data_IF_066992599901
#
_entry.id   IF_066992599901
#
_cell.length_a   1.000
_cell.length_b   1.000
_cell.length_c   1.000
_cell.angle_alpha   90.00
_cell.angle_beta   90.00
_cell.angle_gamma   90.00
#
_symmetry.space_group_name_H-M   'P 1'
#
loop_
_entity.id
_entity.type
_entity.pdbx_description
1 polymer ?
#
# COMPACT_ATOMS: atom_id res chain seq x y z
N UNK A 1 9.14 -0.01 8.07
CA UNK A 1 8.34 0.83 7.68
C UNK A 1 7.62 1.68 8.75
N UNK A 2 7.58 2.49 7.97
CA UNK A 2 7.18 4.01 9.44
C UNK A 2 7.90 3.92 10.27
N UNK A 3 7.99 4.75 10.88
CA UNK A 3 8.66 5.16 12.30
C UNK A 3 8.96 6.65 11.92
N UNK A 4 8.97 7.02 11.75
CA UNK A 4 9.05 9.10 11.93
C UNK A 4 7.40 9.58 12.26
N UNK A 5 6.70 8.51 13.14
CA UNK A 5 5.55 9.57 13.34
C UNK A 5 4.37 9.06 12.06
N UNK A 6 3.19 9.75 12.69
CA UNK A 6 2.19 9.71 11.78
C UNK A 6 2.21 10.92 10.86
N UNK A 7 1.68 10.72 9.46
CA UNK A 7 1.24 11.80 8.47
C UNK A 7 1.97 10.85 7.41
N UNK A 8 1.74 11.84 6.27
CA UNK A 8 1.82 11.17 4.44
C UNK A 8 3.19 11.07 4.11
N UNK A 9 4.58 11.54 4.39
CA UNK A 9 5.82 11.64 3.93
C UNK A 9 6.24 10.26 3.74
N UNK A 10 7.00 9.86 2.94
CA UNK A 10 7.56 8.03 2.61
C UNK A 10 8.31 7.81 3.76
N UNK A 11 8.39 8.12 4.61
CA UNK A 11 9.29 7.68 5.94
C UNK A 11 8.16 7.64 7.26
N UNK A 12 6.99 7.94 6.95
CA UNK A 12 5.70 7.99 7.67
C UNK A 12 4.44 7.20 7.35
N UNK A 13 3.42 6.38 8.19
CA UNK A 13 2.39 5.99 7.69
C UNK A 13 1.33 6.63 8.45
N UNK A 14 -0.44 6.67 7.90
CA UNK A 14 -1.45 6.75 8.60
C UNK A 14 -2.60 6.24 8.40
N UNK A 15 -2.67 5.75 10.22
CA UNK A 15 -3.70 4.37 10.08
C UNK A 15 -3.31 3.23 9.28
N UNK A 16 -2.04 2.59 9.17
CA UNK A 16 -1.88 1.16 7.91
C UNK A 16 -2.96 -0.33 9.06
N UNK A 17 -3.77 -0.53 7.66
CA UNK A 17 -4.08 -1.63 8.32
C UNK A 17 -3.96 -3.18 7.44
N UNK A 18 -2.85 -3.10 7.06
CA UNK A 18 -2.60 -4.32 6.25
C UNK A 18 -1.58 -4.58 5.74
N UNK A 19 -0.63 -5.21 5.97
CA UNK A 19 0.57 -5.98 5.45
C UNK A 19 0.57 -7.22 4.57
N UNK A 20 1.66 -7.46 3.82
CA UNK A 20 2.02 -8.28 2.94
C UNK A 20 3.32 -8.32 2.89
N UNK A 21 4.61 -9.53 3.05
CA UNK A 21 5.59 -9.73 2.84
C UNK A 21 5.76 -10.77 1.62
N UNK A 22 6.76 -10.47 0.70
CA UNK A 22 7.45 -11.49 -0.36
C UNK A 22 8.29 -13.13 0.11
N UNK A 23 8.59 -12.93 -0.48
CA UNK A 23 9.99 -14.50 -0.49
C UNK A 23 11.02 -13.35 -0.64
N UNK A 24 11.06 -12.75 -0.90
CA UNK A 24 12.21 -11.27 -0.89
C UNK A 24 12.40 -10.87 0.59
N UNK A 25 11.54 -10.65 1.29
CA UNK A 25 11.43 -10.17 2.41
C UNK A 25 11.11 -8.42 2.06
N UNK A 26 10.65 -8.28 0.87
CA UNK A 26 10.17 -6.66 0.79
C UNK A 26 8.49 -6.62 1.37
N UNK A 27 8.52 -5.64 2.25
CA UNK A 27 7.20 -5.50 3.01
C UNK A 27 6.67 -4.36 2.40
N UNK A 28 5.03 -4.95 1.85
CA UNK A 28 4.23 -3.93 1.30
C UNK A 28 3.22 -3.70 2.61
N UNK A 29 2.63 -2.59 2.62
CA UNK A 29 1.63 -2.05 3.81
C UNK A 29 0.36 -1.32 2.91
N UNK A 30 -0.58 -1.46 3.23
CA UNK A 30 -2.02 -0.59 3.02
C UNK A 30 -2.14 0.32 4.20
N UNK A 31 -1.22 1.83 3.53
CA UNK A 31 -1.72 3.09 4.23
C UNK A 31 -2.49 3.30 4.26
N UNK A 32 -3.62 3.52 5.02
CA UNK A 32 -5.23 3.14 4.68
C UNK A 32 -5.65 4.77 5.05
N UNK A 33 -5.02 5.66 5.67
CA UNK A 33 -5.33 7.01 6.16
C UNK A 33 -4.74 7.51 5.26
N UNK A 34 -3.56 7.07 4.19
CA UNK A 34 -3.00 8.30 3.21
C UNK A 34 -3.59 7.70 1.83
N UNK A 35 -4.45 6.67 1.79
CA UNK A 35 -5.04 5.87 0.54
C UNK A 35 -4.21 5.41 -0.41
N UNK A 36 -2.90 4.94 -0.04
CA UNK A 36 -2.39 4.50 -0.71
C UNK A 36 -1.42 2.70 -0.03
N UNK A 37 -1.02 2.49 -0.90
CA UNK A 37 0.16 0.70 -0.88
C UNK A 37 1.27 1.52 -0.84
N UNK A 38 2.16 0.90 -0.04
CA UNK A 38 3.75 1.25 0.04
C UNK A 38 4.57 -0.01 0.05
N UNK A 39 6.10 0.12 -0.30
CA UNK A 39 6.55 -0.73 -0.41
C UNK A 39 8.20 -0.54 0.30
N UNK A 40 8.84 -1.40 1.07
CA UNK A 40 9.74 -1.19 1.71
C UNK A 40 10.67 -2.29 1.25
N UNK A 41 11.88 -2.28 0.83
CA UNK A 41 12.99 -3.41 0.48
C UNK A 41 13.89 -3.98 1.38
N UNK A 42 14.10 -5.17 1.32
CA UNK A 42 15.54 -5.10 2.94
C UNK A 42 16.47 -4.34 2.51
N UNK A 43 16.80 -3.34 1.76
CA UNK A 43 17.87 -2.52 1.38
C UNK A 43 17.88 -1.21 1.77
N UNK A 44 16.33 -0.63 1.38
CA UNK A 44 15.89 0.33 1.88
C UNK A 44 14.96 0.52 2.91
N UNK A 45 15.23 0.45 4.26
CA UNK A 45 14.52 0.17 5.38
C UNK A 45 14.24 1.83 5.72
N UNK A 46 14.40 2.89 5.35
CA UNK A 46 14.42 4.18 6.03
C UNK A 46 13.42 4.75 5.47
N UNK A 47 12.97 4.74 4.18
CA UNK A 47 11.75 5.14 3.19
C UNK A 47 11.22 4.13 2.24
N UNK A 48 9.85 4.36 2.65
CA UNK A 48 9.06 3.84 1.44
C UNK A 48 9.04 4.35 -0.05
N UNK A 49 8.06 3.42 -0.85
CA UNK A 49 8.08 3.94 -2.19
C UNK A 49 6.27 3.29 -2.59
N UNK A 50 5.35 4.59 -2.97
CA UNK A 50 4.04 4.39 -3.35
C UNK A 50 4.30 3.67 -4.44
N UNK A 51 3.47 2.35 -4.30
CA UNK A 51 3.19 1.97 -5.80
C UNK A 51 2.16 1.72 -6.36
N UNK A 52 0.86 1.65 -5.78
CA UNK A 52 -0.59 1.70 -6.29
C UNK A 52 -1.40 2.94 -4.92
N UNK A 53 -1.95 3.79 -6.10
CA UNK A 53 -2.53 4.74 -5.15
C UNK A 53 -2.27 6.16 -5.36
N UNK A 54 -2.25 6.89 -4.04
CA UNK A 54 -1.53 8.35 -3.62
C UNK A 54 -2.39 9.71 -4.31
N UNK A 55 -3.20 9.09 -5.40
CA UNK A 55 -3.78 10.29 -5.99
C UNK A 55 -5.42 10.63 -5.05
N UNK A 56 -4.91 10.76 -3.53
CA UNK A 56 -6.37 11.50 -2.78
C UNK A 56 -7.33 10.18 -2.52
N UNK A 57 -7.73 10.13 -1.70
CA UNK A 57 -9.82 9.84 -1.46
C UNK A 57 -10.53 9.91 -2.64
N UNK A 58 -10.94 8.44 -3.12
CA UNK A 58 -11.34 8.29 -4.44
C UNK A 58 -11.88 6.97 -4.89
N UNK A 59 -12.64 6.88 -5.70
CA UNK A 59 -13.05 5.83 -6.70
C UNK A 59 -12.41 5.90 -8.39
N UNK A 60 -11.62 7.13 -8.54
CA UNK A 60 -11.29 7.32 -10.08
C UNK A 60 -9.57 6.09 -10.20
N UNK A 61 -9.72 6.16 -11.08
CA UNK A 61 -7.83 5.54 -11.72
C UNK A 61 -6.67 5.58 -10.43
N UNK A 62 -6.57 4.76 -9.73
CA UNK A 62 -5.50 4.43 -9.11
C UNK A 62 -5.42 5.54 -7.88
N UNK A 63 -7.00 5.69 -7.54
CA UNK A 63 -7.35 6.43 -6.34
C UNK A 63 -8.13 5.27 -5.33
N UNK A 64 -7.79 5.23 -4.07
CA UNK A 64 -7.97 4.46 -2.99
C UNK A 64 -9.02 5.38 -1.76
N UNK A 65 -10.21 4.67 -0.86
CA UNK A 65 -10.79 5.12 0.19
C UNK A 65 -10.96 4.21 1.30
N UNK A 66 -9.90 4.62 2.21
CA UNK A 66 -9.39 3.24 3.41
C UNK A 66 -8.90 1.62 2.74
N UNK A 67 -8.08 1.62 1.96
CA UNK A 67 -7.48 0.38 1.14
C UNK A 67 -7.06 -0.33 2.59
N UNK A 68 -7.65 -1.71 2.76
CA UNK A 68 -7.27 -2.41 4.03
C UNK A 68 -6.47 -4.10 3.58
N UNK A 69 -6.79 -4.71 3.13
CA UNK A 69 -5.61 -6.29 3.05
C UNK A 69 -5.62 -6.20 1.60
N UNK A 70 -4.11 -6.53 1.40
CA UNK A 70 -3.26 -6.65 0.23
C UNK A 70 -3.09 -8.28 0.16
N UNK A 71 -3.17 -8.89 -1.15
CA UNK A 71 -2.32 -10.13 -1.24
C UNK A 71 -2.06 -9.95 -2.90
N UNK A 72 -1.26 -10.92 -2.76
CA UNK A 72 -0.27 -11.32 -4.26
C UNK A 72 -0.79 -12.42 -5.05
N UNK A 73 -0.87 -12.47 -6.09
CA UNK A 73 -1.06 -13.62 -6.87
C UNK A 73 0.31 -14.41 -7.41
N UNK A 74 0.16 -16.02 -8.03
CA UNK A 74 1.55 -16.54 -8.51
C UNK A 74 1.94 -15.42 -9.50
N UNK A 75 1.77 -14.68 -10.44
CA UNK A 75 1.56 -13.81 -11.30
C UNK A 75 2.38 -12.22 -10.89
N UNK A 76 2.51 -12.06 -9.97
CA UNK A 76 2.83 -10.66 -9.27
C UNK A 76 2.14 -9.82 -9.01
N UNK A 77 0.54 -10.33 -9.90
CA UNK A 77 -0.82 -9.34 -9.39
C UNK A 77 -0.99 -8.67 -8.07
N UNK A 78 -0.87 -7.43 -7.33
CA UNK A 78 -1.39 -7.08 -6.42
C UNK A 78 -3.10 -6.94 -6.19
N UNK A 79 -3.58 -7.43 -5.56
CA UNK A 79 -5.11 -7.19 -4.90
C UNK A 79 -5.25 -6.50 -3.93
N UNK A 80 -5.86 -5.62 -3.95
CA UNK A 80 -6.17 -4.55 -2.97
C UNK A 80 -7.90 -4.43 -2.77
N UNK A 81 -7.87 -4.71 -1.21
CA UNK A 81 -9.07 -4.58 -0.52
C UNK A 81 -9.47 -2.62 -0.51
N UNK A 82 -10.05 -2.83 -1.64
CA UNK A 82 -10.41 -0.94 -1.28
C UNK A 82 -11.80 -0.49 -0.79
N UNK A 83 -11.43 -0.61 0.75
CA UNK A 83 -12.70 -0.90 1.93
C UNK A 83 -14.20 0.00 1.73
N UNK A 84 -13.95 1.21 1.69
CA UNK A 84 -14.81 2.11 1.71
C UNK A 84 -15.77 2.42 0.02
N UNK A 85 -15.04 1.78 -1.00
CA UNK A 85 -15.59 2.08 -1.92
C UNK A 85 -16.10 0.42 -2.50
N UNK A 86 -15.98 -0.20 -1.44
CA UNK A 86 -16.82 -1.71 -1.26
C UNK A 86 -16.14 -2.52 -2.84
N UNK A 87 -14.81 -2.51 -2.95
CA UNK A 87 -14.32 -3.00 -4.22
C UNK A 87 -12.84 -3.72 -3.75
N UNK A 88 -12.41 -4.48 -4.64
CA UNK A 88 -11.64 -5.25 -4.78
C UNK A 88 -10.64 -4.75 -6.10
N UNK A 89 -9.91 -4.32 -6.17
CA UNK A 89 -8.89 -3.94 -7.13
C UNK A 89 -7.98 -4.86 -7.31
N UNK A 90 -7.45 -4.86 -8.90
CA UNK A 90 -6.11 -6.19 -9.24
C UNK A 90 -5.27 -4.74 -9.94
N UNK A 91 -4.00 -4.92 -9.59
CA UNK A 91 -2.50 -3.96 -10.23
C UNK A 91 -1.79 -4.84 -10.44
N UNK A 92 -0.66 -5.14 -11.72
CA UNK A 92 0.53 -5.54 -12.60
C UNK A 92 1.07 -4.37 -12.07
N UNK A 93 1.79 -5.07 -11.17
CA UNK A 93 3.40 -3.77 -10.85
C UNK A 93 4.72 -4.37 -11.19
N UNK A 94 4.66 -5.16 -12.07
CA UNK A 94 5.74 -5.35 -12.98
C UNK A 94 7.02 -3.97 -13.17
#
# INVERSE_FOLDING_TARGET
AGGQGQGSALTQLENPEGIFVDALGTLYVADSGNHRVMRWTQGDKKQGTVIVGGNGRGAGANQFNFPTGLSFDRHGDLYVVDSNNHRVQRFSIQ
#
